data_IF_632360486110
#
_entry.id   IF_632360486110
#
_cell.length_a   1.000
_cell.length_b   1.000
_cell.length_c   1.000
_cell.angle_alpha   90.00
_cell.angle_beta   90.00
_cell.angle_gamma   90.00
#
_symmetry.space_group_name_H-M   'P 1'
#
loop_
_entity.id
_entity.type
_entity.pdbx_description
1 polymer ?
#
# COMPACT_ATOMS: atom_id res chain seq x y z
N UNK A 1 2.04 -13.76 -14.56
CA UNK A 1 0.45 -13.89 -13.85
C UNK A 1 -0.26 -13.07 -14.95
N UNK A 2 -0.15 -12.40 -15.67
CA UNK A 2 -0.90 -11.80 -16.33
C UNK A 2 -1.42 -12.44 -17.42
N UNK A 3 0.00 -13.38 -18.24
CA UNK A 3 -0.87 -14.17 -19.42
C UNK A 3 -1.28 -15.31 -18.86
N UNK A 4 -1.97 -15.44 -17.39
CA UNK A 4 -2.61 -16.63 -16.94
C UNK A 4 -4.40 -16.08 -17.36
N UNK A 5 -4.29 -14.52 -17.47
CA UNK A 5 -5.98 -14.19 -17.20
C UNK A 5 -5.56 -13.51 -18.80
N UNK A 6 -4.81 -14.18 -20.06
CA UNK A 6 -4.72 -13.89 -21.46
C UNK A 6 -4.84 -11.94 -21.70
N UNK A 7 -3.95 -11.37 -20.66
CA UNK A 7 -3.76 -9.96 -20.79
C UNK A 7 -2.50 -9.64 -21.21
N UNK A 8 -2.63 -8.99 -21.98
CA UNK A 8 -1.29 -8.49 -23.05
C UNK A 8 -0.29 -7.90 -22.08
N UNK A 9 1.00 -7.96 -22.58
CA UNK A 9 1.62 -7.35 -21.74
C UNK A 9 1.88 -6.00 -22.39
N UNK A 10 1.98 -4.64 -21.33
CA UNK A 10 1.92 -3.07 -22.27
C UNK A 10 2.93 -2.27 -22.73
N UNK A 11 4.25 -3.39 -22.40
CA UNK A 11 5.63 -3.37 -23.13
C UNK A 11 6.22 -1.98 -22.80
N UNK A 12 6.03 -1.73 -21.61
CA UNK A 12 6.56 -0.21 -20.88
C UNK A 12 7.73 -0.42 -21.59
N UNK A 13 8.09 0.75 -22.19
CA UNK A 13 9.59 1.18 -22.18
C UNK A 13 10.13 2.02 -21.35
N UNK A 14 11.35 1.63 -20.88
CA UNK A 14 12.42 1.70 -19.97
C UNK A 14 14.13 2.09 -20.81
N UNK A 15 14.51 2.68 -19.94
CA UNK A 15 15.93 2.68 -20.24
C UNK A 15 16.52 1.48 -19.70
N UNK A 16 17.86 0.69 -20.28
CA UNK A 16 18.70 -0.42 -19.61
C UNK A 16 19.02 -0.06 -18.79
N UNK A 17 19.30 1.28 -17.58
CA UNK A 17 20.21 0.90 -16.79
C UNK A 17 18.83 1.38 -15.42
N UNK A 18 17.17 1.86 -16.04
CA UNK A 18 16.56 2.01 -15.00
C UNK A 18 16.05 1.02 -14.61
N UNK A 19 15.65 0.48 -13.27
CA UNK A 19 15.06 0.02 -11.97
C UNK A 19 13.66 -0.03 -12.34
N UNK A 20 12.72 0.24 -13.47
CA UNK A 20 11.24 0.01 -14.04
C UNK A 20 10.54 -0.58 -12.59
N UNK A 21 9.89 0.17 -12.60
CA UNK A 21 8.73 0.37 -11.16
C UNK A 21 7.79 -0.33 -11.63
N UNK A 22 7.15 -0.49 -12.55
CA UNK A 22 5.60 -0.70 -13.52
C UNK A 22 5.79 -2.21 -13.69
N UNK A 23 6.76 -2.97 -13.45
CA UNK A 23 6.95 -4.30 -13.08
C UNK A 23 7.48 -5.28 -11.94
N UNK A 24 6.74 -6.06 -11.35
CA UNK A 24 6.91 -5.98 -10.20
C UNK A 24 7.19 -7.80 -10.11
N UNK A 25 8.73 -8.11 -10.10
CA UNK A 25 8.78 -9.68 -9.62
C UNK A 25 7.98 -10.52 -8.51
N UNK A 26 7.58 -9.70 -7.44
CA UNK A 26 6.96 -10.35 -6.46
C UNK A 26 5.87 -9.59 -6.12
N UNK A 27 4.67 -10.71 -5.64
CA UNK A 27 3.45 -9.90 -5.12
C UNK A 27 3.45 -8.90 -4.23
N UNK A 28 4.52 -8.53 -3.22
CA UNK A 28 4.68 -8.23 -2.17
C UNK A 28 5.16 -6.82 -2.36
N UNK A 29 6.08 -6.54 -3.72
CA UNK A 29 6.09 -5.59 -4.61
C UNK A 29 4.95 -4.76 -4.78
N UNK A 30 4.15 -5.63 -4.86
CA UNK A 30 3.01 -4.90 -5.98
C UNK A 30 1.76 -4.22 -4.92
N UNK A 31 1.80 -5.06 -3.80
CA UNK A 31 1.07 -5.06 -2.06
C UNK A 31 1.92 -3.95 -1.59
N UNK A 32 3.28 -3.79 -1.68
CA UNK A 32 3.47 -2.16 -1.16
C UNK A 32 2.84 -1.25 -1.50
N UNK A 33 2.07 -0.86 -2.99
CA UNK A 33 2.11 0.38 -3.21
C UNK A 33 0.47 0.56 -2.67
N UNK A 34 -0.08 -0.47 -2.92
CA UNK A 34 -1.38 -0.93 -1.78
C UNK A 34 -1.50 -0.31 -0.47
N UNK A 35 -0.35 -0.56 0.35
CA UNK A 35 0.03 -0.58 1.53
C UNK A 35 0.56 1.22 1.34
N UNK A 36 1.04 1.22 0.81
CA UNK A 36 1.56 2.98 1.09
C UNK A 36 0.86 4.22 0.59
N UNK A 37 0.50 3.99 -0.69
CA UNK A 37 -0.47 4.88 -1.38
C UNK A 37 -1.99 4.74 -1.00
N UNK A 38 -2.50 3.39 -1.71
CA UNK A 38 -3.93 2.87 -1.06
C UNK A 38 -4.25 3.36 0.43
N UNK A 39 -3.50 2.89 1.04
CA UNK A 39 -3.74 2.90 2.83
C UNK A 39 -3.12 3.85 3.23
N UNK A 40 -2.12 4.12 3.56
CA UNK A 40 -1.36 5.15 4.44
C UNK A 40 -1.45 6.21 3.83
N UNK A 41 -1.75 6.97 2.73
CA UNK A 41 -1.74 8.14 1.98
C UNK A 41 -3.33 8.41 1.85
N UNK A 42 -3.94 7.33 1.41
CA UNK A 42 -5.36 7.90 0.59
C UNK A 42 -6.13 7.84 1.81
N UNK A 43 -6.84 6.32 2.20
CA UNK A 43 -7.65 6.14 2.62
C UNK A 43 -7.42 6.52 4.32
N UNK A 44 -6.12 6.50 5.06
CA UNK A 44 -5.69 7.29 6.36
C UNK A 44 -6.04 9.35 5.56
N UNK A 45 -6.04 9.59 4.84
CA UNK A 45 -6.18 11.18 4.82
C UNK A 45 -7.81 10.94 4.83
N UNK A 46 -8.38 10.08 4.23
CA UNK A 46 -9.79 10.30 4.12
C UNK A 46 -10.59 10.07 5.63
N UNK A 47 -9.58 9.36 6.61
CA UNK A 47 -10.28 8.80 7.91
C UNK A 47 -10.06 9.98 8.84
N UNK A 48 -8.66 10.68 8.61
CA UNK A 48 -8.31 11.83 9.16
C UNK A 48 -9.40 12.82 8.92
N UNK A 49 -9.39 12.97 7.97
CA UNK A 49 -10.84 14.08 7.47
C UNK A 49 -11.90 14.15 8.34
N UNK A 50 -12.75 12.66 8.12
CA UNK A 50 -13.75 12.34 8.97
C UNK A 50 -13.47 12.47 10.84
N UNK A 51 -12.52 12.30 10.88
CA UNK A 51 -12.01 12.50 12.23
C UNK A 51 -12.13 13.84 13.10
N UNK A 52 -11.66 14.52 11.89
CA UNK A 52 -11.03 16.00 12.30
C UNK A 52 -13.17 17.14 12.15
N UNK A 53 -13.67 16.53 10.69
CA UNK A 53 -14.73 17.37 11.35
C UNK A 53 -15.78 16.79 11.43
N UNK A 54 -16.02 15.30 11.51
CA UNK A 54 -16.92 14.81 12.15
C UNK A 54 -17.25 13.97 13.15
N UNK A 55 -16.09 14.32 13.88
CA UNK A 55 -15.95 13.78 15.19
C UNK A 55 -15.91 12.40 15.28
N UNK A 56 -15.94 11.12 14.20
CA UNK A 56 -16.29 9.91 13.97
C UNK A 56 -14.86 9.55 14.98
N UNK A 57 -15.11 8.35 15.79
CA UNK A 57 -14.28 7.49 16.21
C UNK A 57 -13.29 6.93 15.21
N UNK A 58 -12.11 7.25 15.05
CA UNK A 58 -10.98 6.89 14.24
C UNK A 58 -11.21 5.30 14.36
N UNK A 59 -11.11 4.65 15.36
CA UNK A 59 -10.95 2.76 15.52
C UNK A 59 -12.32 2.29 15.12
N UNK A 60 -13.26 2.97 14.69
CA UNK A 60 -14.66 2.36 13.86
C UNK A 60 -14.33 2.47 12.53
N UNK A 61 -13.36 3.63 11.76
CA UNK A 61 -13.38 3.88 10.63
C UNK A 61 -12.13 2.84 9.60
N UNK A 62 -11.43 2.54 10.70
CA UNK A 62 -10.31 1.60 10.35
C UNK A 62 -11.09 0.26 10.21
N UNK A 63 -12.01 0.29 11.14
CA UNK A 63 -12.29 -1.20 11.52
C UNK A 63 -13.54 -1.46 10.19
N UNK A 64 -13.80 -0.64 9.64
CA UNK A 64 -14.66 -0.41 8.34
C UNK A 64 -14.13 -0.10 7.02
N UNK A 65 -12.82 -0.05 7.19
CA UNK A 65 -11.86 -0.45 5.89
C UNK A 65 -11.53 -1.53 6.63
N UNK A 66 -11.17 -2.36 7.54
CA UNK A 66 -10.71 -3.65 7.88
C UNK A 66 -11.54 -4.63 6.80
N UNK A 67 -13.16 -4.44 7.28
CA UNK A 67 -14.57 -5.28 7.03
C UNK A 67 -14.12 -5.10 5.29
N UNK A 68 -13.93 -3.73 4.78
CA UNK A 68 -14.40 -4.12 3.02
C UNK A 68 -13.17 -4.82 3.03
N UNK A 69 -12.05 -4.74 3.29
CA UNK A 69 -10.69 -5.49 2.74
C UNK A 69 -10.86 -6.83 2.61
N UNK A 70 -11.71 -7.62 4.46
CA UNK A 70 -11.75 -8.94 4.31
C UNK A 70 -13.72 -9.63 3.10
N UNK A 71 -14.06 -8.72 3.27
CA UNK A 71 -14.95 -8.79 2.10
C UNK A 71 -14.77 -8.69 0.57
N UNK A 72 -13.72 -7.92 0.42
CA UNK A 72 -13.15 -7.83 -1.12
C UNK A 72 -12.45 -9.47 -1.33
N UNK A 73 -11.35 -9.31 -0.14
CA UNK A 73 -10.98 -10.59 -0.21
C UNK A 73 -11.60 -12.00 -0.63
N UNK A 74 -13.23 -12.36 -0.36
CA UNK A 74 -13.84 -13.14 -0.06
C UNK A 74 -14.44 -13.17 -1.35
N UNK A 75 -15.07 -11.71 -1.93
CA UNK A 75 -15.68 -11.45 -3.19
C UNK A 75 -14.92 -11.42 -4.67
N UNK A 76 -13.42 -11.06 -4.73
CA UNK A 76 -12.65 -11.22 -5.95
C UNK A 76 -11.98 -12.37 -6.04
N UNK A 77 -12.15 -13.08 -7.29
CA UNK A 77 -11.43 -14.28 -7.30
C UNK A 77 -9.95 -14.45 -7.43
N UNK A 78 -9.60 -14.56 -6.44
CA UNK A 78 -8.54 -15.00 -6.18
C UNK A 78 -8.36 -16.58 -5.55
N UNK A 79 -7.33 -16.97 -6.35
CA UNK A 79 -6.71 -18.54 -5.10
C UNK A 79 -6.40 -18.55 -3.85
N UNK A 80 -6.33 -19.51 -3.54
CA UNK A 80 -6.35 -19.97 -1.83
C UNK A 80 -4.90 -19.16 -1.71
N UNK A 81 -3.94 -19.04 -2.29
CA UNK A 81 -2.59 -18.72 -2.26
C UNK A 81 -2.84 -17.45 -2.66
N UNK A 82 -3.08 -16.94 -3.14
CA UNK A 82 -2.97 -15.29 -3.39
C UNK A 82 -4.10 -14.73 -2.34
N UNK A 83 -5.31 -15.11 -1.55
CA UNK A 83 -5.85 -14.48 -0.97
C UNK A 83 -5.38 -14.62 0.47
N UNK A 84 -4.39 -15.91 0.81
CA UNK A 84 -3.26 -16.02 1.58
C UNK A 84 -2.38 -14.69 1.72
N UNK A 85 -1.62 -14.72 0.76
CA UNK A 85 -0.55 -13.74 0.41
C UNK A 85 -1.18 -12.12 0.89
N UNK A 86 -2.02 -11.78 0.26
CA UNK A 86 -2.91 -10.51 0.28
C UNK A 86 -3.74 -10.53 1.69
N UNK A 87 -4.35 -11.40 2.64
CA UNK A 87 -4.41 -11.11 3.76
C UNK A 87 -3.15 -11.28 4.77
N UNK A 88 -2.40 -11.82 4.72
CA UNK A 88 -0.91 -11.83 5.12
C UNK A 88 -0.76 -10.49 5.04
N UNK A 89 -0.32 -9.97 4.08
CA UNK A 89 0.35 -8.54 4.05
C UNK A 89 -0.28 -7.43 4.13
N UNK A 90 -1.43 -6.84 4.05
CA UNK A 90 -2.26 -6.45 4.36
C UNK A 90 -3.02 -6.51 6.13
N UNK A 91 -3.50 -7.71 6.60
CA UNK A 91 -4.32 -7.27 7.83
C UNK A 91 -3.40 -8.33 8.75
N UNK A 92 -2.53 -8.92 8.81
CA UNK A 92 -1.79 -9.65 9.31
C UNK A 92 -0.30 -9.34 10.04
N UNK A 93 0.61 -8.97 8.98
CA UNK A 93 2.07 -8.24 9.07
C UNK A 93 1.62 -7.28 10.42
N UNK A 94 2.47 -7.11 11.36
CA UNK A 94 2.73 -6.04 12.49
C UNK A 94 3.32 -4.31 11.63
N UNK A 95 4.13 -4.63 10.33
CA UNK A 95 4.76 -3.39 10.06
C UNK A 95 4.01 -3.17 8.66
N UNK A 96 3.79 -2.32 8.29
CA UNK A 96 3.58 -1.67 6.75
C UNK A 96 5.07 -0.91 6.30
N UNK A 97 5.94 -1.35 5.00
CA UNK A 97 6.59 -0.21 4.14
C UNK A 97 5.73 1.44 4.15
N UNK A 98 6.93 2.29 4.92
CA UNK A 98 6.54 3.44 4.68
C UNK A 98 7.43 4.27 4.01
N UNK A 99 6.55 4.89 2.62
CA UNK A 99 8.06 5.87 2.20
C UNK A 99 7.95 7.19 2.79
N UNK A 100 9.60 7.59 2.96
CA UNK A 100 10.08 8.78 3.67
C UNK A 100 10.37 9.74 2.52
N UNK A 101 9.44 10.56 2.43
CA UNK A 101 9.96 11.83 1.65
C UNK A 101 10.82 12.99 2.14
N UNK A 102 10.47 13.41 3.55
CA UNK A 102 11.44 14.83 3.85
C UNK A 102 12.70 14.39 3.98
N UNK A 103 13.31 13.05 4.44
CA UNK A 103 14.38 13.32 4.82
C UNK A 103 15.27 13.03 3.18
N UNK A 104 15.20 12.42 2.42
CA UNK A 104 15.24 12.40 1.36
C UNK A 104 15.10 13.99 0.26
N UNK A 105 14.28 14.58 0.66
CA UNK A 105 14.34 15.87 0.13
C UNK A 105 15.31 16.55 0.57
N UNK A 106 15.38 16.64 2.25
CA UNK A 106 16.81 17.50 2.63
C UNK A 106 17.89 17.36 1.80
N UNK A 107 18.02 15.60 2.26
CA UNK A 107 19.68 15.26 1.72
C UNK A 107 20.16 15.43 0.33
N UNK A 108 18.73 15.48 -0.76
CA UNK A 108 19.17 16.41 -1.99
C UNK A 108 19.38 17.74 -2.43
N UNK A 109 19.22 18.45 -1.68
CA UNK A 109 19.71 19.90 -1.69
C UNK A 109 18.91 20.69 -2.70
N UNK A 110 19.82 21.36 -3.14
CA UNK A 110 19.56 21.86 -4.60
C UNK A 110 19.85 21.16 -5.97
N UNK A 111 20.20 19.91 -5.88
CA UNK A 111 20.38 19.08 -7.44
C UNK A 111 18.58 19.05 -8.10
N UNK A 112 19.43 19.62 -8.97
CA UNK A 112 17.78 19.84 -9.64
C UNK A 112 17.30 18.28 -10.68
N UNK A 113 18.21 17.37 -10.77
CA UNK A 113 18.13 15.98 -11.53
C UNK A 113 17.31 14.62 -10.69
N UNK A 114 16.42 14.36 -11.81
CA UNK A 114 15.38 13.28 -11.06
C UNK A 114 14.21 13.12 -10.95
N UNK A 115 13.40 12.41 -10.87
CA UNK A 115 12.08 11.84 -10.07
C UNK A 115 12.33 12.37 -8.54
N UNK A 116 10.96 12.39 -7.75
CA UNK A 116 10.85 12.91 -6.22
C UNK A 116 11.76 11.78 -5.72
N UNK A 117 12.89 12.05 -4.34
CA UNK A 117 13.44 11.47 -4.14
C UNK A 117 12.75 10.87 -2.81
N UNK A 118 12.58 9.34 -2.45
CA UNK A 118 11.68 8.72 -1.76
C UNK A 118 12.96 7.56 -1.23
N UNK A 119 12.65 7.69 0.39
CA UNK A 119 13.26 6.54 1.29
C UNK A 119 12.31 5.57 1.73
N UNK A 120 12.69 4.40 2.31
CA UNK A 120 11.93 3.01 3.20
C UNK A 120 12.06 3.35 4.14
N UNK A 121 10.81 3.07 5.18
CA UNK A 121 10.82 3.07 6.50
C UNK A 121 10.04 1.89 6.67
N UNK A 122 10.02 1.48 8.03
CA UNK A 122 8.71 0.64 8.27
C UNK A 122 7.68 1.53 9.34
N UNK A 123 6.22 1.22 8.92
CA UNK A 123 5.20 1.92 10.42
C UNK A 123 4.13 1.26 11.29
N UNK A 124 3.50 1.41 12.04
CA UNK A 124 2.93 0.26 12.22
C UNK A 124 1.53 -0.01 11.29
N UNK A 125 1.04 -1.34 11.43
CA UNK A 125 -0.29 -1.35 10.31
C UNK A 125 -1.83 -0.99 11.30
N UNK A 126 -2.32 -0.09 10.78
CA UNK A 126 -3.40 0.36 11.35
C UNK A 126 -4.07 -0.62 11.83
N UNK A 127 -4.42 -1.62 10.72
CA UNK A 127 -5.30 -2.55 11.52
C UNK A 127 -4.69 -3.22 12.50
N UNK A 128 -3.57 -3.27 13.19
CA UNK A 128 -3.14 -3.76 14.25
C UNK A 128 -3.90 -3.42 15.33
N UNK A 129 -3.91 -1.96 15.69
CA UNK A 129 -5.07 -1.17 16.54
C UNK A 129 -6.10 -1.95 17.33
N UNK A 130 -7.12 -2.02 15.85
CA UNK A 130 -8.62 -2.53 15.81
C UNK A 130 -8.54 -4.18 15.96
N UNK A 131 -7.56 -4.54 15.67
CA UNK A 131 -7.74 -5.87 16.35
C UNK A 131 -8.01 -6.42 17.46
N UNK A 132 -7.00 -5.10 18.32
CA UNK A 132 -6.99 -5.72 19.83
C UNK A 132 -7.94 -5.01 20.48
N UNK A 133 -8.93 -3.82 19.92
CA UNK A 133 -10.30 -3.93 20.73
C UNK A 133 -11.35 -4.81 20.50
N UNK A 134 -11.79 -6.00 20.58
CA UNK A 134 -12.56 -6.72 20.09
C UNK A 134 -12.42 -7.79 21.03
#
# INVERSE_FOLDING_TARGET
MLARHQIADPEYLSPPDFKNRLYRETPQALIFYLQSLGLLVNIRAIIESLVEHYHINEDTLWHKAMISIEESLVTIDFDDDQRQVIRNELLNSSHYPHKTLLLPVIARGSDPHGSMPAGESKTINPFKRVKNSG
#
